data_IF_137182125744
#
_entry.id   IF_137182125744
#
_cell.length_a   1.000
_cell.length_b   1.000
_cell.length_c   1.000
_cell.angle_alpha   90.00
_cell.angle_beta   90.00
_cell.angle_gamma   90.00
#
_symmetry.space_group_name_H-M   'P 1'
#
loop_
_entity.id
_entity.type
_entity.pdbx_description
1 polymer ?
#
# COMPACT_ATOMS: atom_id res chain seq x y z
N UNK A 1 59.06 -23.55 -31.21
CA UNK A 1 58.33 -22.93 -30.33
C UNK A 1 57.25 -21.74 -31.31
N UNK A 2 56.20 -22.28 -31.49
CA UNK A 2 55.27 -21.44 -32.37
C UNK A 2 54.01 -21.06 -31.71
N UNK A 3 54.18 -19.32 -31.99
CA UNK A 3 53.31 -18.19 -30.85
C UNK A 3 52.19 -18.41 -32.19
N UNK A 4 50.79 -18.53 -31.29
CA UNK A 4 49.59 -18.46 -32.05
C UNK A 4 49.11 -17.03 -31.26
N UNK A 5 49.02 -16.10 -32.69
CA UNK A 5 47.90 -14.76 -31.99
C UNK A 5 47.20 -15.37 -32.37
N UNK A 6 46.06 -14.82 -31.49
CA UNK A 6 44.60 -14.69 -31.63
C UNK A 6 44.14 -13.50 -31.66
N UNK A 7 43.56 -13.00 -33.08
CA UNK A 7 42.73 -12.23 -32.98
C UNK A 7 41.62 -11.98 -32.23
N UNK A 8 41.27 -11.18 -31.71
CA UNK A 8 40.03 -11.26 -30.76
C UNK A 8 38.70 -10.26 -31.77
N UNK A 9 37.56 -10.84 -32.36
CA UNK A 9 37.11 -9.94 -33.36
C UNK A 9 36.27 -9.24 -32.63
N UNK A 10 36.42 -7.71 -32.50
CA UNK A 10 35.06 -7.15 -31.64
C UNK A 10 33.56 -7.34 -32.29
N UNK A 11 32.73 -7.91 -32.23
CA UNK A 11 31.79 -7.74 -32.90
C UNK A 11 30.85 -6.64 -31.48
N UNK A 12 30.69 -6.00 -32.16
CA UNK A 12 29.68 -4.27 -31.89
C UNK A 12 28.27 -4.60 -31.88
N UNK A 13 27.84 -5.03 -30.77
CA UNK A 13 26.32 -5.16 -30.47
C UNK A 13 26.33 -3.84 -30.64
N UNK A 14 25.04 -3.07 -31.99
CA UNK A 14 24.59 -2.22 -32.19
C UNK A 14 23.26 -2.27 -31.53
N UNK A 15 23.07 -2.08 -30.13
CA UNK A 15 22.06 -2.40 -29.50
C UNK A 15 21.01 -1.16 -30.06
N UNK A 16 20.65 -0.71 -30.67
CA UNK A 16 19.34 0.26 -31.43
C UNK A 16 18.41 0.46 -29.78
N UNK A 17 18.47 1.55 -29.26
CA UNK A 17 17.52 1.59 -28.54
C UNK A 17 16.32 2.45 -29.28
N UNK A 18 15.44 2.00 -29.32
CA UNK A 18 14.05 1.57 -29.99
C UNK A 18 13.30 3.24 -29.48
N UNK A 19 13.58 3.85 -29.34
CA UNK A 19 13.24 5.13 -28.38
C UNK A 19 11.71 4.78 -28.04
N UNK A 20 10.49 4.65 -27.33
CA UNK A 20 9.52 4.49 -27.43
C UNK A 20 8.47 5.59 -27.63
N UNK A 21 7.49 5.83 -28.68
CA UNK A 21 7.08 6.25 -29.54
C UNK A 21 5.35 7.09 -28.44
N UNK A 22 5.03 8.00 -28.32
CA UNK A 22 3.92 8.25 -28.05
C UNK A 22 2.29 7.30 -28.08
N UNK A 23 2.61 7.06 -29.76
CA UNK A 23 1.69 6.15 -29.82
C UNK A 23 2.28 4.46 -29.21
N UNK A 24 3.14 4.30 -29.64
CA UNK A 24 3.45 3.07 -28.66
C UNK A 24 2.81 2.26 -27.03
N UNK A 25 3.48 3.69 -26.24
CA UNK A 25 2.29 3.93 -25.04
C UNK A 25 1.43 3.81 -24.58
N UNK A 26 0.35 4.43 -25.80
CA UNK A 26 -0.86 4.72 -25.66
C UNK A 26 -1.45 3.55 -26.22
N UNK A 27 -0.61 2.79 -27.16
CA UNK A 27 -0.61 1.70 -26.94
C UNK A 27 -0.81 0.41 -26.11
N UNK A 28 0.16 0.75 -25.42
CA UNK A 28 0.18 -0.42 -23.78
C UNK A 28 -0.62 -0.12 -22.83
N UNK A 29 -0.72 0.89 -22.72
CA UNK A 29 -1.92 1.12 -21.80
C UNK A 29 -2.93 0.98 -21.84
N UNK A 30 -3.58 1.10 -23.85
CA UNK A 30 -4.91 0.03 -23.96
C UNK A 30 -5.07 -1.28 -23.60
N UNK A 31 -3.55 -1.52 -23.88
CA UNK A 31 -3.43 -3.30 -23.43
C UNK A 31 -3.26 -3.37 -22.03
N UNK A 32 -3.05 -2.48 -21.54
CA UNK A 32 -3.03 -2.88 -19.34
C UNK A 32 -4.42 -2.95 -19.27
N UNK A 33 -5.39 -1.92 -20.04
CA UNK A 33 -6.18 -1.75 -19.10
C UNK A 33 -7.37 -2.85 -19.61
N UNK A 34 -6.81 -3.64 -20.68
CA UNK A 34 -7.83 -4.91 -21.11
C UNK A 34 -7.55 -5.98 -20.65
N UNK A 35 -6.25 -6.01 -19.53
CA UNK A 35 -5.77 -7.17 -18.50
C UNK A 35 -6.65 -6.33 -16.90
N UNK A 36 -6.46 -5.37 -17.00
CA UNK A 36 -7.08 -4.92 -15.37
C UNK A 36 -8.55 -5.61 -15.78
N UNK A 37 -9.44 -5.23 -16.78
CA UNK A 37 -10.82 -5.23 -17.18
C UNK A 37 -11.37 -7.35 -17.45
N UNK A 38 -10.42 -7.70 -17.96
CA UNK A 38 -10.38 -9.26 -18.36
C UNK A 38 -9.70 -10.00 -16.54
N UNK A 39 -8.72 -9.33 -15.77
CA UNK A 39 -8.56 -9.68 -14.32
C UNK A 39 -9.45 -9.35 -13.67
N UNK A 40 -10.59 -8.19 -13.01
CA UNK A 40 -11.83 -8.19 -12.40
C UNK A 40 -12.71 -9.24 -12.18
N UNK A 41 -12.88 -9.59 -10.99
CA UNK A 41 -13.94 -10.58 -10.72
C UNK A 41 -15.23 -10.44 -11.16
N UNK A 42 -15.89 -11.32 -11.95
CA UNK A 42 -17.18 -11.10 -12.60
C UNK A 42 -18.53 -11.48 -11.48
N UNK A 43 -18.43 -12.38 -10.91
CA UNK A 43 -19.19 -12.80 -10.05
C UNK A 43 -18.62 -13.26 -8.70
N UNK A 44 -19.73 -13.27 -7.01
CA UNK A 44 -19.49 -13.01 -6.10
C UNK A 44 -19.09 -14.54 -5.79
N UNK A 45 -18.38 -15.52 -5.48
CA UNK A 45 -18.24 -16.56 -5.03
C UNK A 45 -17.85 -16.64 -3.45
N UNK A 46 -19.04 -16.68 -2.69
CA UNK A 46 -18.73 -16.52 -1.23
C UNK A 46 -17.70 -17.29 -0.49
N UNK A 47 -17.06 -16.52 -0.02
CA UNK A 47 -15.85 -17.10 0.89
C UNK A 47 -14.96 -16.90 0.37
N UNK A 48 -14.45 -17.10 -0.99
CA UNK A 48 -13.45 -17.37 -2.27
C UNK A 48 -13.05 -15.95 -2.88
N UNK A 49 -13.98 -15.48 -3.44
CA UNK A 49 -13.76 -14.27 -4.06
C UNK A 49 -15.07 -13.17 -4.26
N UNK A 50 -15.05 -11.91 -4.68
CA UNK A 50 -15.90 -11.16 -5.14
C UNK A 50 -16.03 -10.35 -6.13
N UNK A 51 -17.21 -10.23 -6.90
CA UNK A 51 -17.38 -9.28 -7.85
C UNK A 51 -16.77 -7.86 -7.21
N UNK A 52 -16.27 -7.55 -8.53
CA UNK A 52 -15.11 -5.86 -8.78
C UNK A 52 -14.13 -6.10 -7.93
N UNK A 53 -13.50 -7.21 -7.22
CA UNK A 53 -12.50 -7.26 -7.12
C UNK A 53 -11.47 -7.90 -7.64
N UNK A 54 -9.86 -7.29 -8.04
CA UNK A 54 -8.73 -7.72 -8.47
C UNK A 54 -8.44 -8.92 -7.97
N UNK A 55 -7.51 -9.92 -8.36
CA UNK A 55 -6.86 -10.79 -8.01
C UNK A 55 -5.47 -10.17 -6.82
N UNK A 56 -5.81 -10.70 -6.05
CA UNK A 56 -4.72 -9.96 -5.17
C UNK A 56 -4.43 -11.71 -4.01
N UNK A 57 -3.07 -12.03 -3.67
CA UNK A 57 -2.56 -13.24 -2.95
C UNK A 57 -1.83 -13.37 -1.81
N UNK A 58 -2.22 -13.41 -0.88
CA UNK A 58 -1.56 -13.65 0.71
C UNK A 58 -0.62 -14.80 0.80
N UNK A 59 0.32 -14.56 1.18
CA UNK A 59 1.57 -15.69 1.16
C UNK A 59 2.43 -15.76 1.94
N UNK A 60 2.62 -16.82 2.46
CA UNK A 60 3.38 -17.59 3.87
C UNK A 60 4.55 -18.02 2.90
N UNK A 61 5.54 -17.33 3.86
CA UNK A 61 7.05 -17.36 3.54
C UNK A 61 8.10 -18.37 3.49
N UNK A 62 7.83 -18.44 5.09
CA UNK A 62 8.52 -19.37 6.05
C UNK A 62 6.84 -19.72 6.88
N UNK A 63 7.49 -20.81 7.62
CA UNK A 63 6.73 -21.60 8.99
C UNK A 63 7.00 -20.35 10.10
N UNK A 64 5.90 -20.34 10.49
CA UNK A 64 5.37 -19.67 11.55
C UNK A 64 4.25 -19.82 12.55
N UNK A 65 5.02 -19.78 13.90
CA UNK A 65 4.27 -20.51 15.03
C UNK A 65 2.49 -20.12 14.77
N UNK A 66 1.73 -20.63 15.25
CA UNK A 66 -0.33 -20.36 14.27
C UNK A 66 -0.36 -20.12 13.40
N UNK A 67 0.33 -19.48 12.85
CA UNK A 67 0.17 -19.61 11.31
C UNK A 67 0.84 -20.42 10.02
N UNK A 68 1.07 -21.58 10.60
CA UNK A 68 1.43 -22.68 9.79
C UNK A 68 2.46 -23.08 8.71
N UNK A 69 2.45 -23.12 7.58
CA UNK A 69 3.49 -23.42 6.68
C UNK A 69 3.54 -22.88 5.27
N UNK A 70 4.18 -22.97 4.37
CA UNK A 70 4.81 -22.26 3.28
C UNK A 70 3.29 -22.60 2.18
N UNK A 71 2.14 -21.44 1.98
CA UNK A 71 1.62 -21.54 1.02
C UNK A 71 1.28 -20.06 0.31
N UNK A 72 0.96 -20.00 -0.95
CA UNK A 72 -0.27 -19.28 -1.60
C UNK A 72 -1.29 -18.94 -1.72
N UNK A 73 -2.48 -18.32 -1.21
CA UNK A 73 -3.57 -18.32 -1.19
C UNK A 73 -4.17 -16.83 -1.88
N UNK A 74 -5.32 -17.04 -2.62
CA UNK A 74 -6.64 -15.48 -3.01
C UNK A 74 -6.96 -15.45 -1.92
N UNK A 75 -6.86 -13.80 -1.79
CA UNK A 75 -7.06 -13.51 -0.13
C UNK A 75 -8.07 -12.02 -1.06
N UNK A 76 -9.00 -11.85 -0.56
CA UNK A 76 -9.58 -10.27 -0.45
C UNK A 76 -9.43 -9.40 0.36
N UNK A 77 -8.76 -8.57 -0.08
CA UNK A 77 -8.41 -7.18 0.57
C UNK A 77 -8.71 -5.61 0.47
N UNK A 78 -9.33 -4.82 1.03
CA UNK A 78 -9.66 -3.87 0.36
C UNK A 78 -8.40 -3.24 -0.11
N UNK A 79 -6.98 -2.78 0.08
CA UNK A 79 -5.88 -2.36 -0.34
C UNK A 79 -5.52 -2.73 -2.25
N UNK A 80 -6.03 -3.48 -1.99
CA UNK A 80 -5.99 -4.01 -3.68
C UNK A 80 -6.83 -3.39 -4.45
N UNK A 81 -8.23 -3.82 -4.20
CA UNK A 81 -9.65 -3.12 -4.55
C UNK A 81 -9.45 -1.61 -5.03
N UNK A 82 -9.67 -0.92 -3.76
CA UNK A 82 -9.17 0.31 -3.31
C UNK A 82 -8.26 0.94 -4.07
N UNK A 83 -6.90 0.56 -4.20
CA UNK A 83 -5.86 1.17 -4.94
C UNK A 83 -5.78 0.83 -6.50
N UNK A 84 -6.34 0.02 -6.94
CA UNK A 84 -6.48 -0.02 -8.52
C UNK A 84 -7.64 0.77 -8.65
N UNK A 85 -8.68 0.95 -8.33
CA UNK A 85 -9.90 1.78 -8.51
C UNK A 85 -9.57 3.06 -8.01
N UNK A 86 -8.22 3.81 -7.02
CA UNK A 86 -8.00 4.39 -7.11
C UNK A 86 -7.20 5.33 -8.35
N UNK A 87 -6.24 4.67 -8.97
CA UNK A 87 -5.28 4.57 -9.93
C UNK A 87 -6.06 4.96 -10.80
N UNK A 88 -7.30 3.89 -11.43
CA UNK A 88 -8.38 4.09 -12.06
C UNK A 88 -8.93 5.38 -12.55
N UNK A 89 -9.49 5.36 -11.48
CA UNK A 89 -10.41 6.73 -10.89
C UNK A 89 -9.15 8.27 -11.66
N UNK A 90 -8.00 8.04 -11.29
CA UNK A 90 -7.22 9.26 -11.60
C UNK A 90 -6.67 9.47 -13.13
N UNK A 91 -6.67 7.80 -13.52
CA UNK A 91 -6.48 8.10 -15.09
C UNK A 91 -7.77 8.41 -15.80
N UNK A 92 -9.17 8.07 -15.70
CA UNK A 92 -10.30 8.47 -16.01
C UNK A 92 -10.69 9.79 -16.07
N UNK A 93 -10.27 11.04 -14.55
CA UNK A 93 -10.34 11.89 -14.77
C UNK A 93 -9.31 13.03 -15.10
N UNK A 94 -8.18 12.36 -15.78
CA UNK A 94 -6.80 12.87 -16.31
C UNK A 94 -7.40 12.60 -17.93
N UNK A 95 -7.91 11.55 -18.33
CA UNK A 95 -8.67 11.39 -19.82
C UNK A 95 -10.12 10.71 -20.27
N UNK A 96 -10.73 11.53 -20.19
CA UNK A 96 -12.01 10.92 -19.97
C UNK A 96 -12.64 10.41 -21.30
N UNK A 97 -11.67 10.04 -22.30
CA UNK A 97 -11.72 9.38 -23.29
C UNK A 97 -11.36 7.91 -23.10
N UNK A 98 -10.90 7.84 -21.84
CA UNK A 98 -10.65 5.92 -21.47
C UNK A 98 -11.78 5.30 -20.99
N UNK A 99 -12.84 5.66 -21.70
CA UNK A 99 -14.36 4.75 -21.23
C UNK A 99 -14.19 3.53 -20.79
N UNK A 100 -13.31 2.56 -21.16
CA UNK A 100 -12.80 1.53 -20.53
C UNK A 100 -13.03 1.34 -19.12
N UNK A 101 -12.80 2.71 -18.36
CA UNK A 101 -12.24 2.66 -17.35
C UNK A 101 -14.00 2.55 -16.44
N UNK A 102 -15.09 3.53 -16.57
CA UNK A 102 -16.17 3.95 -16.03
C UNK A 102 -16.71 2.59 -15.63
N UNK A 103 -16.78 1.66 -16.82
CA UNK A 103 -17.70 0.22 -16.26
C UNK A 103 -16.76 -0.57 -14.99
N UNK A 104 -15.24 -0.99 -14.89
CA UNK A 104 -14.19 -1.31 -13.83
C UNK A 104 -14.45 -0.65 -12.62
N UNK A 105 -14.60 1.15 -12.79
CA UNK A 105 -14.66 1.57 -11.01
C UNK A 105 -16.22 1.33 -10.93
N UNK A 106 -17.39 1.23 -11.62
CA UNK A 106 -19.04 0.90 -11.34
C UNK A 106 -19.02 -0.44 -10.80
N UNK A 107 -18.42 -1.51 -11.11
CA UNK A 107 -18.16 -2.77 -10.60
C UNK A 107 -17.34 -3.03 -9.41
N UNK A 108 -16.53 -2.46 -9.08
CA UNK A 108 -15.79 -2.25 -7.51
C UNK A 108 -16.54 -1.70 -6.84
N UNK A 109 -16.88 -0.69 -6.98
CA UNK A 109 -17.25 0.25 -6.06
C UNK A 109 -18.25 -0.54 -4.69
N UNK A 110 -19.37 -1.37 -5.04
CA UNK A 110 -19.98 -1.94 -4.22
C UNK A 110 -19.15 -2.65 -3.26
N UNK A 111 -18.48 -3.45 -3.77
CA UNK A 111 -17.31 -4.42 -3.11
C UNK A 111 -16.40 -3.88 -2.13
N UNK A 112 -15.87 -2.07 -2.72
CA UNK A 112 -15.00 -1.45 -1.81
C UNK A 112 -15.91 -0.86 -0.43
N UNK A 113 -17.32 -0.73 -0.84
CA UNK A 113 -17.91 -0.02 0.06
C UNK A 113 -18.09 -1.30 1.00
N UNK A 114 -18.53 -2.53 1.42
CA UNK A 114 -18.07 -4.01 1.93
C UNK A 114 -17.42 -3.87 2.65
N UNK A 115 -15.73 -3.31 2.97
CA UNK A 115 -14.99 -3.28 3.77
C UNK A 115 -15.13 -2.06 5.00
N UNK A 116 -16.12 -1.26 4.70
CA UNK A 116 -16.36 -0.49 5.67
C UNK A 116 -17.36 -0.43 6.84
N UNK A 117 -17.04 0.14 8.44
CA UNK A 117 -18.17 -0.23 8.89
C UNK A 117 -18.19 1.46 9.31
N UNK A 118 -19.53 1.84 9.01
CA UNK A 118 -19.94 2.76 8.53
C UNK A 118 -19.26 3.53 7.37
N UNK A 119 -18.28 4.83 8.27
CA UNK A 119 -17.57 5.31 6.60
C UNK A 119 -15.50 5.08 7.34
N UNK A 120 -15.42 4.16 8.27
CA UNK A 120 -13.94 3.52 8.42
C UNK A 120 -13.76 2.29 7.73
N UNK A 121 -12.79 2.33 7.76
CA UNK A 121 -12.30 0.48 6.70
C UNK A 121 -11.26 0.32 7.01
N UNK A 122 -11.20 -1.03 6.66
CA UNK A 122 -10.28 -2.14 7.13
C UNK A 122 -9.85 -3.11 6.30
N UNK A 123 -8.71 -3.74 6.17
CA UNK A 123 -7.65 -4.47 5.55
C UNK A 123 -8.94 -5.39 4.67
N UNK A 124 -9.54 -6.36 5.52
CA UNK A 124 -10.43 -7.36 5.32
C UNK A 124 -12.06 -7.08 6.04
N UNK A 125 -12.65 -7.36 4.94
CA UNK A 125 -14.49 -6.96 5.08
C UNK A 125 -14.25 -8.19 6.43
N UNK A 126 -15.88 -7.61 7.29
CA UNK A 126 -16.51 -8.79 8.08
C UNK A 126 -17.15 -9.87 7.67
N UNK A 127 -16.39 -10.99 7.88
CA UNK A 127 -16.98 -12.66 7.79
C UNK A 127 -17.51 -13.48 8.76
N UNK A 128 -17.94 -14.18 8.71
CA UNK A 128 -18.80 -15.35 9.15
C UNK A 128 -17.47 -15.53 10.09
N UNK A 129 -17.35 -16.13 10.93
CA UNK A 129 -15.65 -16.59 11.96
C UNK A 129 -15.61 -18.47 11.28
N UNK A 130 -14.30 -18.54 11.06
CA UNK A 130 -14.08 -19.88 10.31
C UNK A 130 -14.56 -21.22 11.96
N UNK A 131 -14.23 -20.83 13.12
CA UNK A 131 -14.50 -21.13 13.97
C UNK A 131 -15.25 -20.92 14.91
N UNK A 132 -15.19 -22.03 16.14
CA UNK A 132 -16.06 -20.77 17.57
C UNK A 132 -14.80 -20.14 18.09
N UNK A 133 -14.93 -18.89 18.64
CA UNK A 133 -13.64 -17.78 18.88
C UNK A 133 -13.31 -17.62 20.69
N UNK A 134 -14.55 -18.54 21.19
CA UNK A 134 -14.22 -18.81 22.57
C UNK A 134 -14.32 -20.02 23.02
N UNK A 135 -14.36 -20.34 24.53
CA UNK A 135 -14.71 -21.65 24.95
C UNK A 135 -15.81 -21.52 25.63
N UNK A 136 -17.34 -22.51 25.37
CA UNK A 136 -18.52 -22.62 25.73
C UNK A 136 -19.37 -21.96 24.84
N UNK A 137 -20.35 -21.89 25.18
CA UNK A 137 -21.29 -21.18 24.38
C UNK A 137 -20.46 -19.72 23.30
N UNK A 138 -21.20 -19.58 22.17
CA UNK A 138 -21.12 -18.71 21.40
C UNK A 138 -22.07 -17.53 21.25
N UNK A 139 -21.89 -16.32 21.29
CA UNK A 139 -23.08 -15.26 21.43
C UNK A 139 -24.31 -15.63 20.21
N UNK A 140 -25.46 -15.28 20.51
CA UNK A 140 -26.29 -15.40 19.41
C UNK A 140 -27.01 -13.86 19.00
N UNK A 141 -27.11 -13.38 17.82
CA UNK A 141 -26.96 -14.60 16.66
C UNK A 141 -24.83 -14.21 17.19
N UNK A 142 -24.22 -15.04 16.44
CA UNK A 142 -22.80 -14.45 16.52
C UNK A 142 -22.33 -13.85 15.54
N UNK A 143 -21.03 -13.04 15.87
CA UNK A 143 -20.70 -11.74 15.32
C UNK A 143 -19.78 -12.20 14.31
N UNK A 144 -20.02 -11.20 13.32
CA UNK A 144 -18.99 -11.34 11.91
C UNK A 144 -17.74 -10.37 12.66
N UNK A 145 -16.57 -11.27 12.02
CA UNK A 145 -15.07 -10.49 12.42
C UNK A 145 -14.34 -10.73 11.27
N UNK A 146 -13.82 -9.79 10.72
CA UNK A 146 -12.52 -9.28 10.27
C UNK A 146 -11.22 -10.65 10.28
N UNK A 147 -11.12 -11.34 9.14
CA UNK A 147 -10.26 -12.12 8.71
C UNK A 147 -10.01 -12.47 7.15
N UNK A 148 -8.99 -13.29 7.02
CA UNK A 148 -8.62 -13.54 5.41
C UNK A 148 -10.00 -14.15 5.06
N UNK A 149 -9.93 -14.19 3.34
CA UNK A 149 -11.49 -14.88 3.09
C UNK A 149 -10.99 -16.61 2.75
N UNK A 150 -10.10 -16.71 2.04
CA UNK A 150 -9.80 -18.23 1.91
C UNK A 150 -8.95 -18.98 2.99
N UNK A 151 -7.60 -18.12 3.37
CA UNK A 151 -6.66 -18.54 4.21
C UNK A 151 -7.46 -19.09 5.71
N UNK A 152 -7.44 -20.41 6.41
CA UNK A 152 -8.19 -20.83 7.22
C UNK A 152 -7.54 -20.89 8.10
N UNK A 153 -7.54 -20.03 9.40
CA UNK A 153 -6.89 -19.60 10.57
C UNK A 153 -7.16 -21.24 11.21
N UNK A 154 -5.61 -21.63 11.59
CA UNK A 154 -6.41 -22.66 12.64
C UNK A 154 -6.24 -22.49 14.23
N UNK A 155 -6.35 -21.39 14.79
CA UNK A 155 -6.44 -21.23 16.32
C UNK A 155 -7.38 -20.44 16.56
N UNK A 156 -7.58 -20.20 17.92
CA UNK A 156 -9.02 -18.99 18.31
C UNK A 156 -8.29 -17.86 18.64
N UNK A 157 -6.46 -18.07 19.05
CA UNK A 157 -5.86 -17.04 19.30
C UNK A 157 -5.25 -16.22 17.91
N UNK A 158 -5.69 -16.95 17.07
CA UNK A 158 -4.92 -16.27 15.42
C UNK A 158 -6.41 -15.94 14.73
N UNK A 159 -7.44 -16.87 14.82
CA UNK A 159 -8.73 -15.46 14.66
C UNK A 159 -9.16 -14.33 15.27
N UNK A 160 -8.77 -14.61 16.72
CA UNK A 160 -9.05 -13.26 17.22
C UNK A 160 -8.17 -12.48 17.07
N UNK A 161 -6.90 -12.54 16.79
CA UNK A 161 -6.15 -11.58 16.20
C UNK A 161 -5.67 -11.36 14.94
N UNK A 162 -7.11 -12.03 13.62
CA UNK A 162 -6.94 -11.32 12.68
C UNK A 162 -8.20 -10.37 12.34
N UNK A 163 -9.20 -10.28 13.66
CA UNK A 163 -10.00 -9.97 13.95
C UNK A 163 -9.75 -8.35 14.06
N UNK A 164 -8.52 -7.29 13.23
CA UNK A 164 -8.16 -6.48 13.59
C UNK A 164 -9.20 -5.04 13.28
N UNK A 165 -8.62 -4.32 14.26
CA UNK A 165 -9.69 -2.43 14.41
C UNK A 165 -9.28 -1.52 12.26
N UNK A 166 -10.41 -1.49 12.61
CA UNK A 166 -10.48 -0.50 11.25
C UNK A 166 -9.06 0.84 11.22
N UNK A 167 -8.53 1.14 10.53
CA UNK A 167 -7.30 1.38 10.58
C UNK A 167 -7.61 2.88 9.50
N UNK A 168 -6.13 3.60 9.23
CA UNK A 168 -6.53 5.30 8.85
C UNK A 168 -6.05 4.92 7.29
N UNK A 169 -5.45 4.40 7.12
CA UNK A 169 -4.68 3.73 5.96
C UNK A 169 -6.05 3.76 4.62
N UNK A 170 -6.49 2.41 5.20
CA UNK A 170 -7.45 1.99 4.46
C UNK A 170 -8.69 2.79 4.72
N UNK A 171 -9.00 3.50 6.04
CA UNK A 171 -9.98 5.09 5.91
C UNK A 171 -9.50 5.89 5.00
N UNK A 172 -8.48 5.93 5.25
CA UNK A 172 -8.60 7.57 4.23
C UNK A 172 -8.10 6.66 2.25
N UNK A 173 -7.85 5.87 1.95
CA UNK A 173 -7.88 5.33 0.86
C UNK A 173 -9.57 4.53 -0.09
N UNK A 174 -10.34 4.21 1.06
CA UNK A 174 -11.30 4.14 0.79
C UNK A 174 -12.09 4.96 0.62
N UNK A 175 -12.19 5.97 1.34
CA UNK A 175 -12.77 7.47 1.13
C UNK A 175 -12.26 8.78 0.17
N UNK A 176 -11.24 7.94 -0.08
CA UNK A 176 -10.79 8.33 -1.89
C UNK A 176 -11.57 8.33 -2.79
N UNK A 177 -11.94 6.60 -2.30
CA UNK A 177 -12.33 5.58 -3.54
C UNK A 177 -13.99 6.45 -3.43
N UNK A 178 -14.52 6.77 -2.67
CA UNK A 178 -16.03 7.61 -2.53
C UNK A 178 -15.85 8.25 -3.38
N UNK A 179 -14.84 9.77 -2.81
CA UNK A 179 -14.55 10.87 -3.41
C UNK A 179 -14.49 10.84 -4.61
N UNK A 180 -14.04 10.03 -5.68
CA UNK A 180 -13.40 9.91 -7.00
C UNK A 180 -14.86 9.43 -7.36
N UNK A 181 -15.66 8.53 -6.85
CA UNK A 181 -16.89 7.93 -7.73
C UNK A 181 -17.96 9.17 -7.59
N UNK A 182 -18.08 9.83 -6.26
CA UNK A 182 -18.89 10.97 -6.45
C UNK A 182 -18.53 12.10 -7.41
N UNK A 183 -17.07 12.12 -8.05
CA UNK A 183 -16.70 13.30 -8.90
C UNK A 183 -16.73 12.24 -10.37
N UNK A 184 -16.96 11.49 -10.38
CA UNK A 184 -17.29 10.39 -11.93
C UNK A 184 -18.50 10.45 -12.36
N UNK A 185 -19.32 10.04 -11.19
CA UNK A 185 -20.85 9.52 -11.48
C UNK A 185 -21.44 10.51 -10.81
N UNK A 186 -21.38 11.70 -10.24
CA UNK A 186 -21.99 12.40 -9.77
C UNK A 186 -23.28 11.65 -8.37
N UNK A 187 -22.35 11.17 -7.59
CA UNK A 187 -23.13 10.86 -6.21
C UNK A 187 -22.62 11.78 -5.61
N UNK A 188 -23.36 11.64 -4.02
CA UNK A 188 -23.36 12.71 -3.36
C UNK A 188 -22.58 11.72 -1.21
N UNK A 189 -22.15 10.51 -1.96
CA UNK A 189 -22.04 9.52 -0.85
C UNK A 189 -21.26 10.28 0.28
N UNK A 190 -21.49 9.74 1.43
CA UNK A 190 -20.86 10.95 2.62
C UNK A 190 -19.53 10.58 2.08
N UNK A 191 -18.42 11.22 3.17
CA UNK A 191 -17.04 11.14 3.40
C UNK A 191 -16.96 11.60 4.72
N UNK A 192 -15.93 10.89 5.07
CA UNK A 192 -15.36 10.65 6.67
C UNK A 192 -14.67 12.44 6.97
N UNK A 193 -14.87 12.83 8.14
CA UNK A 193 -14.10 13.97 8.03
C UNK A 193 -12.65 14.04 8.75
N UNK A 194 -12.01 14.68 9.10
CA UNK A 194 -11.04 15.01 9.78
C UNK A 194 -10.76 14.65 11.14
N UNK A 195 -11.86 14.75 11.82
CA UNK A 195 -12.21 14.41 13.10
C UNK A 195 -11.77 12.62 13.64
N UNK A 196 -12.17 12.09 12.75
CA UNK A 196 -11.74 10.55 12.74
C UNK A 196 -10.75 10.12 13.01
N UNK A 197 -9.32 10.92 12.46
CA UNK A 197 -7.70 11.08 12.14
C UNK A 197 -7.33 11.42 13.56
N UNK A 198 -7.99 12.57 13.69
CA UNK A 198 -7.92 13.42 14.70
C UNK A 198 -7.71 13.03 16.25
N UNK A 199 -8.87 11.90 16.35
CA UNK A 199 -8.97 11.18 17.70
C UNK A 199 -7.92 10.32 17.83
N UNK A 200 -6.96 9.72 16.90
CA UNK A 200 -5.91 8.63 17.43
C UNK A 200 -4.46 9.51 16.75
N UNK A 201 -4.00 10.70 17.35
CA UNK A 201 -2.95 11.01 17.24
C UNK A 201 -1.60 10.64 18.34
N UNK A 202 -0.46 10.46 17.85
CA UNK A 202 0.66 10.52 18.33
C UNK A 202 0.63 11.59 20.03
N UNK A 203 0.12 11.58 21.23
CA UNK A 203 -0.07 12.16 21.94
C UNK A 203 0.04 12.01 23.44
N UNK A 204 0.70 12.20 24.22
CA UNK A 204 0.82 11.49 25.56
C UNK A 204 0.70 9.90 25.59
N UNK A 205 1.29 9.29 24.52
CA UNK A 205 0.95 7.81 24.27
C UNK A 205 1.95 7.35 25.73
N UNK A 206 0.83 6.09 26.66
CA UNK A 206 1.01 5.27 27.51
C UNK A 206 1.30 3.72 27.06
N UNK A 207 1.61 3.94 25.80
CA UNK A 207 2.04 2.52 25.12
C UNK A 207 2.56 2.70 23.75
N UNK A 208 3.80 2.61 24.02
CA UNK A 208 4.67 2.96 22.62
C UNK A 208 5.13 1.55 21.82
N UNK A 209 4.78 1.51 20.55
CA UNK A 209 5.39 0.69 20.18
C UNK A 209 6.57 0.35 19.90
N UNK A 210 7.59 -1.01 20.16
CA UNK A 210 8.87 -1.12 20.31
C UNK A 210 9.51 -0.59 19.26
N UNK A 211 8.95 -1.22 17.60
CA UNK A 211 9.63 -0.56 16.49
C UNK A 211 9.77 0.50 16.25
N UNK A 212 8.22 1.70 16.66
CA UNK A 212 8.53 2.91 16.52
C UNK A 212 9.49 3.56 17.26
N UNK A 213 9.86 3.19 18.69
CA UNK A 213 10.36 3.55 19.72
C UNK A 213 11.84 3.61 18.99
N UNK A 214 12.21 2.24 18.43
CA UNK A 214 13.59 1.61 17.97
C UNK A 214 13.78 3.06 16.85
N UNK A 215 13.06 2.69 16.18
CA UNK A 215 13.51 3.35 14.37
C UNK A 215 12.41 4.41 13.80
N UNK A 216 11.59 4.95 14.58
CA UNK A 216 10.70 6.04 14.24
C UNK A 216 11.54 7.75 15.24
N UNK A 217 12.26 7.52 16.00
CA UNK A 217 12.57 8.83 16.32
C UNK A 217 12.10 9.52 16.37
N UNK A 218 10.91 9.97 16.86
CA UNK A 218 10.01 11.09 17.42
C UNK A 218 8.77 11.09 17.65
N UNK A 219 9.37 10.52 18.87
CA UNK A 219 8.03 10.62 20.07
C UNK A 219 7.12 11.62 20.33
N UNK A 220 6.06 11.78 20.61
CA UNK A 220 4.56 12.63 20.55
C UNK A 220 4.86 13.34 19.45
N UNK A 221 5.09 12.86 18.14
CA UNK A 221 5.07 13.47 17.33
C UNK A 221 3.42 14.38 16.57
N UNK A 222 2.43 13.55 17.22
CA UNK A 222 1.06 14.20 16.88
C UNK A 222 0.53 14.07 15.59
N UNK A 223 1.45 13.22 14.91
CA UNK A 223 0.99 12.12 13.94
C UNK A 223 0.18 11.70 13.91
N UNK A 224 -0.79 11.48 12.69
CA UNK A 224 -1.79 10.11 12.65
C UNK A 224 -1.35 8.70 13.35
N UNK A 225 -1.60 8.05 14.03
CA UNK A 225 -1.36 6.66 14.26
C UNK A 225 -2.48 5.92 13.19
N UNK A 226 -1.73 4.71 13.24
CA UNK A 226 -2.46 3.45 11.94
C UNK A 226 -3.74 3.15 12.90
N UNK A 227 -4.10 2.66 13.58
CA UNK A 227 -5.43 2.05 13.86
C UNK A 227 -6.19 3.13 14.72
N UNK A 228 -7.50 3.08 14.30
CA UNK A 228 -8.36 4.03 14.80
C UNK A 228 -9.35 3.24 16.35
N UNK A 229 -8.51 2.75 17.09
CA UNK A 229 -8.79 2.38 18.37
C UNK A 229 -7.93 2.54 19.39
N UNK A 230 -8.38 2.50 20.46
CA UNK A 230 -7.91 2.35 21.89
C UNK A 230 -7.14 1.48 21.93
N UNK A 231 -5.22 1.90 22.55
CA UNK A 231 -4.85 1.27 22.61
C UNK A 231 -4.65 0.27 24.14
N UNK A 232 -4.05 -0.44 24.18
CA UNK A 232 -3.76 -1.03 26.14
C UNK A 232 -2.92 -0.04 26.45
N UNK A 233 -3.36 0.67 28.01
CA UNK A 233 -1.79 1.53 28.29
C UNK A 233 -1.54 0.34 29.06
N UNK A 234 -0.42 1.17 29.91
CA UNK A 234 0.61 0.81 31.06
C UNK A 234 0.50 1.99 31.87
N UNK A 235 0.68 1.63 33.30
CA UNK A 235 0.25 2.39 34.32
C UNK A 235 1.92 2.86 34.48
N UNK A 236 3.07 2.36 33.90
CA UNK A 236 4.57 3.35 33.91
C UNK A 236 5.10 2.37 32.23
N UNK A 237 4.87 2.85 31.29
CA UNK A 237 5.67 2.51 30.08
C UNK A 237 6.83 2.39 30.06
N UNK A 238 7.63 1.17 29.39
CA UNK A 238 8.84 1.09 29.51
C UNK A 238 9.43 0.00 28.29
N UNK A 239 10.58 -0.30 27.40
CA UNK A 239 10.77 -1.05 26.42
C UNK A 239 10.87 -2.34 26.93
N UNK A 240 11.27 -3.09 28.23
CA UNK A 240 11.37 -4.11 29.01
C UNK A 240 9.97 -4.64 28.84
N UNK A 241 8.99 -4.02 29.51
CA UNK A 241 7.68 -4.28 29.70
C UNK A 241 6.76 -4.70 28.31
N UNK A 242 7.36 -3.65 27.11
CA UNK A 242 6.85 -3.82 25.77
C UNK A 242 7.19 -5.51 24.66
N UNK A 243 8.55 -5.63 25.52
CA UNK A 243 8.94 -6.61 25.02
C UNK A 243 8.88 -8.01 25.80
N UNK A 244 8.37 -8.20 27.31
CA UNK A 244 7.48 -9.24 27.79
C UNK A 244 6.53 -9.67 27.32
N UNK A 245 4.85 -8.79 27.31
CA UNK A 245 4.33 -8.37 26.99
C UNK A 245 4.29 -9.21 25.38
N UNK A 246 5.13 -8.96 24.02
CA UNK A 246 5.32 -9.49 23.04
C UNK A 246 5.97 -10.75 23.04
N UNK A 247 6.73 -11.32 24.13
CA UNK A 247 7.19 -12.63 24.75
C UNK A 247 5.94 -13.57 24.98
N UNK A 248 4.94 -13.30 25.70
CA UNK A 248 3.82 -13.92 26.61
C UNK A 248 2.94 -13.40 25.43
N UNK A 249 2.71 -12.95 24.46
CA UNK A 249 1.26 -11.93 23.27
C UNK A 249 -0.17 -13.69 23.71
N UNK A 250 0.86 -14.86 23.66
CA UNK A 250 -0.56 -15.61 23.65
C UNK A 250 -1.06 -16.10 25.13
N UNK A 251 -0.81 -15.52 26.52
CA UNK A 251 -1.21 -15.77 27.60
C UNK A 251 -2.16 -14.28 27.94
N UNK A 252 -2.98 -14.60 28.77
CA UNK A 252 -4.44 -13.57 28.60
C UNK A 252 -4.21 -12.59 29.36
N UNK A 253 -3.30 -12.82 30.98
CA UNK A 253 -2.36 -11.92 31.19
C UNK A 253 -1.55 -10.46 30.43
N UNK A 254 -1.15 -11.32 29.03
CA UNK A 254 -0.83 -10.18 28.19
C UNK A 254 -1.72 -8.98 27.75
N UNK A 255 -1.75 -7.58 27.39
CA UNK A 255 -1.84 -6.99 26.59
C UNK A 255 -1.86 -6.95 25.19
N UNK A 256 -1.25 -7.64 24.86
CA UNK A 256 -0.93 -8.60 23.62
C UNK A 256 -2.26 -9.06 23.32
N UNK A 257 -2.76 -10.11 24.07
CA UNK A 257 -3.91 -10.70 24.09
C UNK A 257 -5.20 -10.60 23.62
N UNK A 258 -5.46 -11.07 22.11
CA UNK A 258 -6.86 -10.83 21.11
C UNK A 258 -8.13 -11.64 22.18
N UNK A 259 -9.08 -10.83 22.14
CA UNK A 259 -10.73 -11.02 22.82
C UNK A 259 -11.41 -11.24 21.94
N UNK A 260 -12.33 -12.43 21.78
CA UNK A 260 -13.43 -13.00 21.34
C UNK A 260 -14.13 -11.89 20.62
N UNK A 261 -14.29 -11.78 19.48
CA UNK A 261 -15.33 -11.05 18.81
C UNK A 261 -15.09 -9.05 18.84
N UNK A 262 -14.25 -8.92 19.67
CA UNK A 262 -13.50 -7.60 19.91
C UNK A 262 -12.58 -7.15 19.05
N UNK A 263 -12.31 -5.94 18.14
CA UNK A 263 -11.37 -5.79 17.38
C UNK A 263 -10.38 -5.45 18.13
N UNK A 264 -9.36 -5.85 17.33
CA UNK A 264 -7.97 -6.01 17.67
C UNK A 264 -6.60 -5.05 17.38
N UNK A 265 -6.13 -4.67 18.15
CA UNK A 265 -5.01 -3.65 17.53
C UNK A 265 -3.74 -4.67 17.76
N UNK A 266 -3.12 -5.26 16.99
CA UNK A 266 -1.63 -6.12 16.86
C UNK A 266 -0.89 -5.70 17.99
N UNK A 267 -0.70 -6.40 18.62
CA UNK A 267 0.58 -6.46 20.06
C UNK A 267 -0.19 -5.55 20.75
N UNK A 268 -1.57 -5.21 21.00
CA UNK A 268 -1.71 -4.66 22.14
C UNK A 268 -1.73 -2.66 21.78
N UNK A 269 -0.65 -2.44 21.20
CA UNK A 269 0.23 -1.33 20.71
C UNK A 269 -0.30 -0.66 19.46
N UNK A 270 -0.71 0.68 19.14
CA UNK A 270 -0.84 0.97 17.92
C UNK A 270 0.60 1.27 17.59
N UNK A 271 0.49 2.38 16.26
CA UNK A 271 1.70 2.34 15.28
C UNK A 271 1.58 3.56 15.15
N UNK A 272 2.62 3.79 14.50
CA UNK A 272 3.01 5.39 13.73
C UNK A 272 3.67 4.64 12.17
N UNK A 273 3.10 4.81 11.32
CA UNK A 273 3.87 4.80 10.09
C UNK A 273 3.89 5.94 8.96
N UNK A 274 4.67 6.43 8.21
CA UNK A 274 4.82 7.33 7.31
C UNK A 274 4.00 7.43 5.96
N UNK A 275 3.97 5.89 5.61
CA UNK A 275 2.98 6.03 4.19
C UNK A 275 1.54 6.02 5.11
N UNK A 276 1.07 5.94 5.76
CA UNK A 276 -0.50 5.47 6.49
C UNK A 276 -0.50 7.55 6.55
N UNK A 277 0.67 7.74 7.47
CA UNK A 277 0.41 9.55 7.05
C UNK A 277 0.22 9.78 6.05
N UNK A 278 1.32 10.13 5.07
CA UNK A 278 0.89 10.84 3.70
C UNK A 278 -0.06 10.00 3.12
N UNK A 279 -0.83 8.98 3.10
CA UNK A 279 -2.49 8.68 2.57
C UNK A 279 -3.69 9.27 2.87
N UNK A 280 -3.37 9.29 4.62
CA UNK A 280 -4.14 10.72 5.03
C UNK A 280 -4.26 11.84 4.53
N UNK A 281 -3.02 12.36 4.36
CA UNK A 281 -2.61 13.70 3.66
C UNK A 281 -3.38 13.75 2.64
N UNK A 282 -2.73 12.70 1.49
CA UNK A 282 -3.52 12.95 0.51
C UNK A 282 -5.10 12.41 0.15
N UNK A 283 -6.10 12.14 1.02
CA UNK A 283 -7.10 12.02 1.01
C UNK A 283 -7.83 13.72 1.66
N UNK A 284 -7.22 13.84 2.44
CA UNK A 284 -7.79 15.45 3.37
C UNK A 284 -7.12 16.49 2.55
N UNK A 285 -6.39 16.47 1.37
CA UNK A 285 -5.94 17.44 0.63
C UNK A 285 -6.84 17.27 -0.40
N UNK A 286 -7.20 15.83 -0.93
CA UNK A 286 -8.22 16.28 -2.16
C UNK A 286 -9.65 16.60 -1.85
N UNK A 287 -9.93 16.29 -0.87
CA UNK A 287 -11.12 16.79 -0.22
C UNK A 287 -11.28 18.09 -0.08
N UNK A 288 -9.89 19.05 0.47
CA UNK A 288 -10.07 20.22 0.61
C UNK A 288 -10.30 20.45 1.99
N UNK A 289 -10.43 19.84 3.19
CA UNK A 289 -10.36 19.74 4.26
C UNK A 289 -9.11 19.42 5.38
N UNK A 290 -7.48 19.55 4.62
CA UNK A 290 -6.58 19.28 5.15
C UNK A 290 -6.44 20.54 6.19
N UNK A 291 -6.75 21.82 6.18
CA UNK A 291 -6.27 22.79 7.05
C UNK A 291 -7.25 22.97 8.68
N UNK A 292 -8.55 21.87 8.17
CA UNK A 292 -9.01 21.79 9.52
C UNK A 292 -8.81 20.51 10.37
N UNK A 293 -7.57 19.68 9.81
CA UNK A 293 -7.17 18.41 10.73
C UNK A 293 -6.22 19.24 12.14
N UNK A 294 -5.84 19.01 13.02
CA UNK A 294 -5.11 18.96 13.90
C UNK A 294 -3.92 18.35 13.89
N UNK A 295 -3.99 17.21 13.08
CA UNK A 295 -2.74 15.79 13.04
C UNK A 295 -2.09 16.73 11.65
N UNK A 296 -1.92 17.34 11.07
CA UNK A 296 -1.33 17.35 9.52
C UNK A 296 -0.01 18.08 10.07
N UNK A 297 -0.08 19.05 10.74
CA UNK A 297 1.53 19.29 10.83
C UNK A 297 2.07 18.32 11.62
N UNK A 298 1.90 17.29 12.29
CA UNK A 298 2.61 16.25 13.41
C UNK A 298 2.84 15.22 11.96
N UNK A 299 1.53 15.20 11.32
CA UNK A 299 2.07 14.21 9.78
C UNK A 299 3.36 14.58 9.17
N UNK A 300 3.81 15.73 8.82
CA UNK A 300 4.10 16.46 8.01
C UNK A 300 5.30 16.44 9.14
N UNK A 301 5.62 16.90 10.05
CA UNK A 301 6.88 16.77 10.81
C UNK A 301 7.51 15.02 10.58
N UNK A 302 6.81 14.75 11.36
CA UNK A 302 7.36 12.99 10.88
C UNK A 302 7.27 12.67 9.49
N UNK A 303 6.65 12.58 8.58
CA UNK A 303 7.18 12.18 7.11
C UNK A 303 8.67 12.81 6.67
N UNK A 304 8.98 14.25 7.34
CA UNK A 304 10.21 15.27 7.08
C UNK A 304 11.45 14.81 8.07
N UNK A 305 11.06 14.67 8.87
CA UNK A 305 11.87 13.76 9.80
C UNK A 305 12.52 11.96 9.50
N UNK A 306 11.48 11.32 8.74
CA UNK A 306 12.19 9.90 8.16
C UNK A 306 12.70 10.45 7.02
N UNK A 307 12.53 11.18 5.93
CA UNK A 307 13.41 11.87 4.85
C UNK A 307 14.44 11.73 4.77
N UNK A 308 14.70 13.20 5.77
CA UNK A 308 16.45 13.21 6.90
C UNK A 308 16.83 12.45 7.41
N UNK A 309 16.38 11.45 7.99
CA UNK A 309 17.03 10.48 8.76
C UNK A 309 17.47 9.15 7.57
N UNK A 310 17.02 9.12 6.29
CA UNK A 310 17.09 8.83 5.01
C UNK A 310 16.39 7.01 5.40
N UNK A 311 15.64 6.97 6.36
CA UNK A 311 14.76 5.78 6.81
C UNK A 311 13.67 5.07 5.91
N UNK A 312 14.42 5.24 4.20
CA UNK A 312 13.59 4.76 3.01
C UNK A 312 13.15 3.33 3.00
N UNK A 313 13.65 2.33 4.16
CA UNK A 313 13.37 1.14 4.17
C UNK A 313 12.69 0.75 5.29
N UNK A 314 12.50 1.84 6.28
CA UNK A 314 12.05 1.92 7.43
C UNK A 314 10.87 2.71 7.74
N UNK A 315 10.76 4.05 7.41
CA UNK A 315 9.38 4.82 7.63
C UNK A 315 8.30 4.12 7.78
N UNK A 316 8.00 3.29 7.12
CA UNK A 316 6.97 2.04 7.11
C UNK A 316 6.87 1.27 7.76
N UNK A 317 5.94 0.24 8.76
CA UNK A 317 5.75 -0.87 9.17
C UNK A 317 5.08 -2.06 8.18
N UNK A 318 4.07 -1.73 6.94
CA UNK A 318 3.32 -2.19 6.74
C UNK A 318 4.12 -2.13 5.29
N UNK A 319 4.74 -1.34 4.81
CA UNK A 319 5.15 -1.55 3.41
C UNK A 319 6.47 -1.54 3.27
N UNK A 320 6.70 -3.13 2.74
CA UNK A 320 8.26 -2.91 3.01
C UNK A 320 9.16 -2.51 1.70
N UNK A 321 8.39 -2.30 0.27
CA UNK A 321 9.18 -1.58 -0.60
C UNK A 321 9.23 -0.61 -0.24
N UNK A 322 10.83 0.01 -0.61
CA UNK A 322 11.56 1.31 -0.16
C UNK A 322 11.31 2.59 -1.10
N UNK A 323 10.41 2.31 -1.94
CA UNK A 323 9.92 3.26 -2.75
C UNK A 323 8.42 3.84 -3.10
N UNK A 324 7.92 2.59 -1.69
CA UNK A 324 6.50 3.31 -1.43
C UNK A 324 6.45 4.03 -0.89
N UNK A 325 7.51 4.39 0.17
CA UNK A 325 7.23 6.02 1.14
C UNK A 325 7.22 7.21 -0.34
N UNK A 326 8.05 7.05 -1.26
CA UNK A 326 8.65 8.16 -1.98
C UNK A 326 7.00 8.14 -2.52
N UNK A 327 6.67 7.63 -3.68
CA UNK A 327 5.59 7.32 -4.24
C UNK A 327 4.11 8.44 -3.15
N UNK A 328 3.56 7.56 -1.72
CA UNK A 328 2.84 8.10 -1.20
C UNK A 328 2.79 9.53 -0.29
N UNK A 329 4.12 10.25 -0.36
CA UNK A 329 4.49 11.53 -0.41
C UNK A 329 4.26 12.40 -1.48
N UNK A 330 4.98 11.68 -2.51
CA UNK A 330 4.61 12.58 -3.59
C UNK A 330 3.34 12.92 -4.00
N UNK A 331 2.34 12.32 -4.06
CA UNK A 331 1.36 11.56 -4.04
C UNK A 331 0.45 12.68 -3.39
N UNK A 332 0.51 12.66 -1.89
CA UNK A 332 0.48 13.82 -0.75
C UNK A 332 0.39 15.43 -1.36
N UNK A 333 1.96 15.31 -1.98
CA UNK A 333 2.56 16.79 -2.34
C UNK A 333 1.59 17.23 -3.58
N UNK A 334 1.34 16.38 -4.49
CA UNK A 334 0.52 16.43 -5.86
C UNK A 334 -0.97 16.61 -5.55
N UNK A 335 -1.37 16.19 -4.37
CA UNK A 335 -2.57 16.27 -4.08
C UNK A 335 -3.28 17.88 -3.28
N UNK A 336 -2.00 18.39 -3.08
CA UNK A 336 -2.34 19.95 -2.53
C UNK A 336 -1.62 19.97 -1.55
N UNK A 337 -0.89 19.31 -1.13
CA UNK A 337 -0.11 19.52 0.38
C UNK A 337 1.24 20.46 0.14
N UNK A 338 1.50 21.85 -0.27
CA UNK A 338 2.44 22.33 -0.63
C UNK A 338 3.52 22.32 0.22
N UNK A 339 3.15 21.97 1.39
CA UNK A 339 3.92 22.13 2.74
C UNK A 339 5.02 20.97 2.56
N UNK A 340 4.61 20.19 2.06
CA UNK A 340 5.82 18.86 1.89
C UNK A 340 7.07 19.31 0.40
N UNK A 341 6.92 20.40 0.25
CA UNK A 341 8.00 20.41 -0.68
C UNK A 341 9.96 20.57 -0.38
N UNK A 342 9.75 20.87 0.84
CA UNK A 342 11.25 20.58 1.35
C UNK A 342 11.58 18.85 1.09
N UNK A 343 10.38 18.22 1.75
CA UNK A 343 10.78 16.59 1.73
C UNK A 343 10.79 16.44 0.57
N UNK A 344 10.35 16.97 -0.35
CA UNK A 344 10.53 16.32 -1.74
C UNK A 344 11.15 16.60 -2.28
N UNK A 345 12.11 18.01 -1.84
CA UNK A 345 13.28 17.64 -2.94
C UNK A 345 14.23 16.65 -2.15
N UNK A 346 14.19 16.40 -1.09
CA UNK A 346 15.34 15.09 -0.13
C UNK A 346 14.78 14.19 -0.87
N UNK A 347 13.34 13.57 -1.43
CA UNK A 347 13.34 12.20 -1.94
C UNK A 347 13.28 12.03 -3.65
N UNK A 348 13.32 13.45 -3.99
CA UNK A 348 13.77 13.54 -5.07
C UNK A 348 15.24 13.27 -4.99
N UNK A 349 16.49 13.65 -4.43
CA UNK A 349 17.49 13.66 -4.29
C UNK A 349 17.64 12.21 -4.26
N UNK A 350 17.27 11.19 -3.69
CA UNK A 350 17.83 9.95 -3.20
C UNK A 350 17.10 9.16 -4.39
N UNK A 351 15.65 9.46 -5.16
CA UNK A 351 15.49 8.68 -6.40
C UNK A 351 16.48 9.27 -7.22
N UNK A 352 17.16 10.15 -7.85
CA UNK A 352 18.46 10.12 -8.88
C UNK A 352 18.94 9.60 -8.29
N UNK A 353 19.51 9.22 -7.45
CA UNK A 353 20.82 8.67 -6.87
C UNK A 353 20.74 7.51 -6.58
N UNK A 354 19.56 6.80 -6.73
CA UNK A 354 18.94 5.42 -6.10
C UNK A 354 18.80 4.93 -7.44
N UNK A 355 18.66 5.31 -8.75
CA UNK A 355 18.29 4.85 -10.11
C UNK A 355 19.43 4.22 -10.53
N UNK A 356 19.36 2.58 -10.77
CA UNK A 356 20.34 2.28 -11.87
C UNK A 356 20.49 2.63 -13.36
N UNK A 357 22.15 2.37 -13.86
CA UNK A 357 21.89 2.64 -15.29
C UNK A 357 20.93 2.63 -16.32
N UNK A 358 20.32 1.23 -16.14
CA UNK A 358 19.36 0.52 -16.56
C UNK A 358 18.23 1.68 -16.10
N UNK A 359 17.67 2.54 -15.99
CA UNK A 359 16.76 2.84 -14.96
C UNK A 359 15.94 2.17 -13.64
N UNK A 360 16.15 0.88 -13.91
CA UNK A 360 15.79 0.48 -12.65
C UNK A 360 15.84 0.66 -11.22
N UNK A 361 14.73 0.76 -10.29
CA UNK A 361 14.93 0.79 -8.65
C UNK A 361 15.10 -0.69 -7.96
N UNK A 362 15.77 -0.55 -6.88
CA UNK A 362 15.85 -2.25 -6.22
C UNK A 362 15.45 -2.09 -4.94
N UNK A 363 14.51 -2.73 -4.61
CA UNK A 363 14.34 -3.18 -3.09
C UNK A 363 14.77 -4.00 -2.35
N UNK A 364 14.71 -4.18 -1.01
CA UNK A 364 15.42 -5.04 -0.54
C UNK A 364 15.62 -6.82 -0.77
N UNK A 365 16.39 -7.59 -0.65
CA UNK A 365 16.37 -9.27 -0.50
C UNK A 365 15.18 -9.51 0.24
N UNK A 366 15.27 -8.94 1.96
CA UNK A 366 14.26 -10.06 2.61
C UNK A 366 12.82 -10.34 2.20
N UNK A 367 12.59 -9.10 2.51
CA UNK A 367 11.38 -9.16 2.62
C UNK A 367 10.10 -8.99 1.13
N UNK A 368 10.78 -7.83 0.25
CA UNK A 368 10.64 -7.25 -1.40
C UNK A 368 11.41 -8.38 -2.41
N UNK A 369 12.14 -9.20 -1.65
CA UNK A 369 13.11 -10.34 -2.70
C UNK A 369 13.58 -9.84 -4.02
N UNK A 370 14.24 -8.53 -3.53
CA UNK A 370 14.81 -7.54 -4.41
C UNK A 370 13.89 -7.34 -5.96
N UNK A 371 12.73 -6.92 -5.49
CA UNK A 371 11.75 -6.72 -6.25
C UNK A 371 11.96 -5.17 -7.46
N UNK A 372 12.14 -5.41 -8.53
CA UNK A 372 12.44 -4.24 -9.73
C UNK A 372 11.56 -3.80 -10.44
N UNK A 373 10.67 -4.56 -10.52
CA UNK A 373 9.62 -3.87 -11.53
C UNK A 373 8.29 -3.10 -10.38
N UNK A 374 7.65 -3.59 -9.41
CA UNK A 374 7.12 -2.28 -8.48
C UNK A 374 7.97 -1.41 -8.10
N UNK A 375 8.91 -1.74 -7.57
CA UNK A 375 9.87 -0.84 -7.13
C UNK A 375 10.07 0.74 -8.01
N UNK A 376 10.28 0.06 -9.06
CA UNK A 376 10.64 1.07 -10.24
C UNK A 376 8.98 1.61 -10.75
N UNK A 377 7.92 0.67 -10.87
CA UNK A 377 6.99 1.65 -10.75
C UNK A 377 6.84 2.24 -9.45
N UNK A 378 6.57 2.42 -8.48
CA UNK A 378 6.48 3.75 -7.38
C UNK A 378 7.58 4.25 -7.24
N UNK A 379 8.97 4.56 -8.14
CA UNK A 379 9.96 5.26 -8.08
C UNK A 379 9.59 6.12 -9.19
N UNK A 380 8.97 5.75 -10.51
CA UNK A 380 8.02 6.04 -11.53
C UNK A 380 6.95 7.39 -11.03
N UNK A 381 6.06 6.58 -10.58
CA UNK A 381 4.71 7.30 -9.87
C UNK A 381 5.45 8.62 -9.27
N UNK A 382 6.80 8.51 -8.56
CA UNK A 382 6.88 9.79 -7.49
C UNK A 382 7.61 10.72 -8.14
N UNK A 383 7.88 10.17 -8.98
CA UNK A 383 8.84 11.51 -9.72
C UNK A 383 7.51 12.24 -10.62
N UNK A 384 7.04 11.65 -11.28
CA UNK A 384 5.78 11.90 -11.81
C UNK A 384 4.80 12.75 -11.50
N UNK A 385 5.08 12.66 -10.16
CA UNK A 385 4.01 13.28 -9.51
C UNK A 385 4.47 14.62 -8.47
N UNK A 386 6.02 14.54 -8.52
CA UNK A 386 6.85 15.53 -8.09
C UNK A 386 6.84 16.46 -9.55
N UNK A 387 7.29 16.09 -10.43
CA UNK A 387 6.95 17.10 -11.55
C UNK A 387 5.56 17.65 -11.46
N UNK A 388 4.48 17.26 -11.51
CA UNK A 388 3.05 17.22 -11.74
C UNK A 388 2.96 18.88 -10.35
N UNK A 389 3.69 18.64 -9.56
CA UNK A 389 3.72 19.66 -7.98
C UNK A 389 4.68 20.37 -8.56
N UNK A 390 4.80 20.53 -9.16
CA UNK A 390 5.98 21.82 -10.07
C UNK A 390 7.48 21.69 -9.62
N UNK A 391 7.76 20.54 -8.89
CA UNK A 391 9.02 19.85 -8.83
C UNK A 391 10.56 19.77 -10.42
N UNK A 392 11.49 20.29 -10.54
CA UNK A 392 12.29 19.99 -11.36
C UNK A 392 12.73 18.42 -11.67
N UNK A 393 12.45 17.91 -12.48
CA UNK A 393 12.37 16.28 -12.47
C UNK A 393 13.19 16.22 -14.10
N UNK A 394 14.51 15.50 -13.77
CA UNK A 394 15.02 15.51 -15.20
C UNK A 394 14.15 14.01 -16.10
N UNK A 395 13.64 14.88 -17.55
CA UNK A 395 12.88 13.70 -18.26
C UNK A 395 14.14 12.38 -19.19
N UNK A 396 15.14 12.75 -18.65
CA UNK A 396 16.30 11.27 -19.16
C UNK A 396 15.76 10.22 -18.09
N UNK A 397 16.32 10.70 -16.99
CA UNK A 397 16.00 9.77 -15.76
C UNK A 397 14.58 9.18 -15.72
N UNK A 398 13.21 9.93 -16.07
CA UNK A 398 12.37 9.61 -16.22
C UNK A 398 11.98 8.47 -16.89
N UNK A 399 12.47 8.99 -18.72
CA UNK A 399 12.82 7.95 -19.82
C UNK A 399 13.42 7.02 -19.61
N UNK A 400 14.13 6.52 -18.91
CA UNK A 400 14.92 5.40 -18.39
C UNK A 400 14.26 4.12 -17.57
N UNK A 401 13.31 5.43 -16.71
CA UNK A 401 12.18 3.96 -15.86
C UNK A 401 11.19 3.53 -16.79
N UNK A 402 11.26 4.40 -17.77
CA UNK A 402 9.69 3.72 -18.71
C UNK A 402 10.39 2.86 -19.81
N UNK A 403 11.53 3.24 -20.20
CA UNK A 403 12.29 2.16 -21.10
C UNK A 403 12.49 1.10 -20.07
N UNK A 404 12.77 0.96 -18.88
CA UNK A 404 12.70 -0.35 -18.00
C UNK A 404 11.56 -1.53 -17.77
N UNK A 405 10.45 -0.61 -16.94
CA UNK A 405 9.15 -0.37 -17.09
C UNK A 405 8.73 -1.83 -18.81
N UNK A 406 8.82 -0.95 -20.00
CA UNK A 406 8.37 -1.82 -21.28
C UNK A 406 9.22 -3.02 -21.45
N UNK A 407 10.75 -3.05 -20.72
CA UNK A 407 11.18 -4.09 -20.85
C UNK A 407 10.89 -5.12 -20.12
N UNK A 408 9.74 -4.90 -19.20
CA UNK A 408 9.65 -6.18 -18.27
C UNK A 408 8.26 -6.81 -18.57
N UNK A 409 7.54 -6.20 -19.26
CA UNK A 409 6.27 -5.88 -19.91
C UNK A 409 5.50 -7.57 -20.04
N UNK A 410 4.78 -8.17 -19.77
CA UNK A 410 4.27 -9.76 -20.08
C UNK A 410 3.37 -9.39 -21.12
N UNK A 411 3.72 -10.29 -22.27
CA UNK A 411 2.06 -9.41 -23.25
C UNK A 411 1.29 -10.95 -23.33
N UNK A 412 0.10 -11.18 -23.62
CA UNK A 412 -0.75 -12.21 -24.08
C UNK A 412 -1.66 -11.82 -24.69
N UNK A 413 -1.62 -11.66 -26.39
CA UNK A 413 -2.62 -11.14 -27.05
C UNK A 413 -2.17 -9.82 -27.10
N UNK A 414 -4.13 -9.26 -26.32
CA UNK A 414 -4.42 -7.99 -26.65
C UNK A 414 -4.20 -7.51 -24.87
N UNK A 415 -3.53 -8.28 -24.78
CA UNK A 415 -3.04 -7.54 -22.73
C UNK A 415 -2.07 -7.40 -22.85
N UNK A 416 -1.37 -6.44 -21.99
CA UNK A 416 -0.65 -6.06 -21.11
C UNK A 416 -0.19 -6.30 -19.78
N UNK A 417 0.40 -7.23 -19.17
CA UNK A 417 0.63 -6.76 -17.17
C UNK A 417 2.13 -6.96 -17.00
N UNK A 418 1.94 -6.97 -15.69
CA UNK A 418 3.69 -6.62 -15.28
C UNK A 418 3.39 -7.65 -13.57
N UNK A 419 4.43 -8.29 -13.86
CA UNK A 419 4.37 -9.35 -12.51
C UNK A 419 4.61 -8.88 -11.07
N UNK A 420 3.73 -8.91 -10.39
CA UNK A 420 3.75 -8.12 -9.19
C UNK A 420 4.12 -8.07 -8.23
N UNK A 421 5.16 -7.21 -7.52
CA UNK A 421 5.86 -7.71 -6.16
C UNK A 421 5.32 -7.32 -5.32
N UNK A 422 5.53 -7.64 -3.84
CA UNK A 422 5.52 -7.43 -2.32
C UNK A 422 4.70 -5.63 -2.49
N UNK A 423 3.53 -5.95 -2.47
CA UNK A 423 2.76 -4.18 -2.23
C UNK A 423 2.89 -4.29 -0.30
N UNK A 424 2.51 -4.80 0.21
CA UNK A 424 1.80 -5.07 1.69
C UNK A 424 2.62 -6.44 2.30
N UNK A 425 3.06 -6.00 3.93
CA UNK A 425 3.60 -7.02 4.41
C UNK A 425 2.61 -7.31 6.18
N UNK A 426 2.96 -8.36 6.27
CA UNK A 426 2.23 -8.31 7.82
C UNK A 426 2.51 -7.24 8.51
N UNK A 427 2.21 -6.97 9.75
CA UNK A 427 2.79 -6.19 11.02
C UNK A 427 4.09 -6.42 11.24
N UNK A 428 5.14 -5.78 12.15
CA UNK A 428 5.84 -5.96 12.45
C UNK A 428 6.81 -7.26 12.89
N UNK A 429 5.95 -7.91 13.63
CA UNK A 429 6.21 -9.53 14.18
C UNK A 429 6.33 -10.83 12.87
N UNK A 430 5.65 -10.65 12.24
CA UNK A 430 5.41 -11.27 10.74
C UNK A 430 5.50 -10.71 9.54
N UNK A 431 6.19 -9.19 9.88
CA UNK A 431 6.64 -8.73 8.34
C UNK A 431 7.28 -9.30 7.42
N UNK A 432 8.26 -10.41 8.37
CA UNK A 432 9.21 -11.28 6.89
C UNK A 432 8.72 -12.76 7.06
N UNK A 433 7.59 -12.74 7.10
CA UNK A 433 6.54 -14.03 6.90
C UNK A 433 5.37 -14.10 5.99
N UNK A 434 4.24 -13.25 6.14
CA UNK A 434 3.60 -13.06 5.45
C UNK A 434 3.60 -11.66 4.55
N UNK A 435 3.10 -12.14 3.30
CA UNK A 435 2.82 -10.66 2.46
C UNK A 435 1.91 -11.05 1.20
N UNK A 436 2.05 -9.85 0.32
CA UNK A 436 0.78 -9.63 0.14
C UNK A 436 1.05 -9.22 -1.52
N UNK A 437 1.21 -9.96 -2.32
CA UNK A 437 1.13 -9.23 -3.68
C UNK A 437 -0.01 -9.69 -5.26
N UNK A 438 -0.06 -8.59 -6.14
CA UNK A 438 -0.82 -8.48 -6.83
C UNK A 438 -0.86 -8.12 -8.42
N UNK A 439 -0.41 -8.75 -9.59
CA UNK A 439 -0.17 -8.24 -10.64
C UNK A 439 -1.14 -7.45 -11.62
N UNK A 440 -1.96 -7.21 -11.02
CA UNK A 440 -3.42 -6.46 -11.51
C UNK A 440 -2.81 -4.74 -10.72
N UNK A 441 -2.51 -4.57 -9.13
CA UNK A 441 -2.39 -3.60 -8.71
C UNK A 441 -1.04 -3.49 -9.73
N UNK A 442 0.03 -3.86 -9.75
CA UNK A 442 1.51 -3.36 -10.08
C UNK A 442 1.09 -2.98 -12.05
N UNK A 443 0.00 -3.66 -12.62
CA UNK A 443 -0.01 -3.41 -13.84
C UNK A 443 -0.77 -1.97 -13.55
N UNK A 444 -1.67 -0.89 -12.88
CA UNK A 444 -2.28 -0.61 -12.38
C UNK A 444 -1.46 1.08 -12.03
N UNK A 445 -0.69 0.12 -11.30
CA UNK A 445 0.35 1.33 -10.80
C UNK A 445 1.41 2.21 -12.02
N UNK A 446 1.50 0.91 -13.31
CA UNK A 446 2.60 1.65 -14.73
C UNK A 446 1.62 2.02 -15.25
N UNK A 447 0.46 1.55 -15.72
CA UNK A 447 -0.39 2.29 -16.35
C UNK A 447 -0.59 3.42 -16.29
N UNK A 448 -1.02 4.08 -14.93
CA UNK A 448 -1.35 5.20 -14.52
C UNK A 448 0.21 6.14 -14.89
N UNK A 449 1.33 5.53 -14.51
CA UNK A 449 2.81 5.73 -14.61
C UNK A 449 2.94 6.37 -16.33
N UNK A 450 3.09 5.72 -17.05
CA UNK A 450 3.08 5.67 -18.49
C UNK A 450 1.58 6.78 -18.96
N UNK A 451 0.62 6.85 -18.46
CA UNK A 451 -0.44 7.77 -18.80
C UNK A 451 0.52 8.97 -18.73
N UNK A 452 0.52 9.36 -17.19
CA UNK A 452 1.17 10.61 -16.70
C UNK A 452 2.13 11.36 -17.35
N UNK A 453 2.99 10.32 -17.90
CA UNK A 453 4.51 10.20 -18.72
C UNK A 453 3.89 10.97 -19.92
N UNK A 454 3.11 10.40 -20.67
CA UNK A 454 2.30 11.26 -21.74
C UNK A 454 1.98 12.62 -21.63
N UNK A 455 1.60 12.93 -20.96
CA UNK A 455 0.81 14.23 -20.35
C UNK A 455 1.87 15.09 -20.05
N UNK A 456 2.77 14.91 -19.18
CA UNK A 456 3.64 15.89 -18.88
C UNK A 456 5.02 16.13 -19.84
N UNK A 457 5.06 15.08 -20.45
CA UNK A 457 6.65 15.24 -21.30
C UNK A 457 6.34 14.57 -22.73
#
# INVERSE_FOLDING_TARGET
>A
MRRLCFGIIYCGAITTTNAQTPDSIALEIKFALNYLEKSQCAFTIEGKEYAGEWPAYMQMHTRFVLLGTRHKYRDSNSFTTIGIHNLLAEMYLSDTALHKIRPMLLKAYPEICSYATNLEFNFWKKLPPNRDLQRGAEPQPVPLVRRPTQYKLNSRYINNAANVENDADDTASGNLAIWYHNRIFGTNDSLVSPRIFDAFLDENRKNRHWYNYLFNGLPNSSAYMTWLGKEAEFKRWNILKTIGHNQTFFLKSSICYPTPYQPYIPYGTNDLDAVVNANVLTYLAKKGELTQSRGRVGAKNFIEHQAKMQRWRRAATYYPNRYHFHYAVAKAFAAGDSSLRPTAKIMLSHLVASQRDNGSFWSRRKVNHRDVVQSSAYALLALLYFKEAGVDVPKEKVGLVVEFLNSQKQQEKDQIYWKGGVFFSGGTVVRNVLYFTSDAYTTALIALGLQKFLQLY
#
